data_IF_325865375154
#
_entry.id   IF_325865375154
#
_cell.length_a   1.000
_cell.length_b   1.000
_cell.length_c   1.000
_cell.angle_alpha   90.00
_cell.angle_beta   90.00
_cell.angle_gamma   90.00
#
_symmetry.space_group_name_H-M   'P 1'
#
loop_
_entity.id
_entity.type
_entity.pdbx_description
1 polymer ?
#
# COMPACT_ATOMS: atom_id res chain seq x y z
N UNK A 1 -18.90 -20.49 9.74
CA UNK A 1 -18.49 -18.91 9.69
C UNK A 1 -17.40 -18.75 8.23
N UNK A 2 -18.15 -17.85 7.81
CA UNK A 2 -17.55 -18.11 6.13
C UNK A 2 -16.92 -17.28 5.89
N UNK A 3 -15.62 -17.46 4.53
CA UNK A 3 -14.50 -16.64 4.86
C UNK A 3 -15.11 -15.53 3.95
N UNK A 4 -14.50 -14.33 4.06
CA UNK A 4 -15.21 -13.02 4.25
C UNK A 4 -14.00 -11.93 3.45
N UNK A 5 -14.27 -11.02 2.36
CA UNK A 5 -13.40 -9.88 1.92
C UNK A 5 -13.29 -9.06 2.82
N UNK A 6 -14.77 -8.67 3.62
CA UNK A 6 -14.40 -7.84 4.47
C UNK A 6 -13.34 -8.37 5.67
N UNK A 7 -13.56 -9.12 6.12
CA UNK A 7 -12.62 -9.63 7.17
C UNK A 7 -10.79 -9.73 6.18
N UNK A 8 -10.96 -10.19 5.26
CA UNK A 8 -9.23 -9.91 4.84
C UNK A 8 -9.21 -8.50 5.24
N UNK A 9 -10.11 -7.44 4.28
CA UNK A 9 -9.38 -5.99 4.39
C UNK A 9 -9.08 -5.43 5.72
N UNK A 10 -10.38 -5.67 6.55
CA UNK A 10 -10.03 -5.02 8.11
C UNK A 10 -8.62 -5.93 8.79
N UNK A 11 -8.48 -7.13 8.32
CA UNK A 11 -6.77 -7.89 8.73
C UNK A 11 -6.02 -7.36 7.94
N UNK A 12 -5.83 -6.80 6.63
CA UNK A 12 -4.61 -6.23 6.01
C UNK A 12 -4.67 -4.53 6.67
N UNK A 13 -5.95 -4.14 6.99
CA UNK A 13 -5.71 -2.87 7.47
C UNK A 13 -4.81 -2.72 8.83
N UNK A 14 -5.32 -3.62 9.52
CA UNK A 14 -4.53 -3.50 10.74
C UNK A 14 -3.15 -3.94 10.59
N UNK A 15 -2.94 -4.85 9.91
CA UNK A 15 -1.42 -4.92 10.05
C UNK A 15 -0.68 -3.50 8.95
N UNK A 16 -1.36 -2.88 8.44
CA UNK A 16 -0.73 -1.58 7.52
C UNK A 16 -0.76 -0.63 8.13
N UNK A 17 -1.39 -0.53 9.17
CA UNK A 17 -1.43 0.52 10.37
C UNK A 17 0.26 1.31 10.92
N UNK A 18 1.51 0.23 10.70
CA UNK A 18 2.43 0.29 11.57
C UNK A 18 3.36 0.98 10.52
N UNK A 19 2.84 0.74 8.97
CA UNK A 19 3.68 1.07 7.81
C UNK A 19 3.50 2.24 7.66
N UNK A 20 2.06 2.47 7.57
CA UNK A 20 1.38 3.79 7.53
C UNK A 20 1.84 4.99 7.70
N UNK A 21 2.29 4.49 9.72
CA UNK A 21 2.59 5.52 10.60
C UNK A 21 3.98 5.71 10.37
N UNK A 22 4.84 5.04 10.27
CA UNK A 22 6.26 4.82 9.57
C UNK A 22 6.59 5.65 8.33
N UNK A 23 5.92 5.40 7.66
CA UNK A 23 6.03 6.00 6.38
C UNK A 23 5.62 7.31 6.56
N UNK A 24 4.37 7.79 7.23
CA UNK A 24 4.12 9.64 7.29
C UNK A 24 5.22 9.84 8.25
N UNK A 25 5.83 9.52 9.81
CA UNK A 25 6.43 10.25 10.26
C UNK A 25 8.19 10.29 9.88
N UNK A 26 8.33 9.55 8.51
CA UNK A 26 9.65 10.13 8.17
C UNK A 26 9.49 10.82 6.86
N UNK A 27 8.03 11.31 6.29
CA UNK A 27 7.65 12.10 5.59
C UNK A 27 7.65 13.53 6.09
N UNK A 28 6.94 13.48 7.02
CA UNK A 28 6.81 14.51 8.42
C UNK A 28 8.19 14.92 8.85
N UNK A 29 9.08 14.38 8.94
CA UNK A 29 10.60 14.14 9.61
C UNK A 29 11.54 14.81 8.44
N UNK A 30 10.93 15.10 6.94
CA UNK A 30 11.61 15.32 6.25
C UNK A 30 11.98 16.84 5.85
N UNK A 31 10.76 17.32 6.58
CA UNK A 31 10.06 18.94 6.32
C UNK A 31 11.10 19.50 7.45
N UNK A 32 11.76 20.27 6.76
CA UNK A 32 12.75 21.42 7.36
C UNK A 32 12.07 22.34 9.02
N UNK A 33 12.65 22.58 9.68
CA UNK A 33 12.42 23.35 10.61
C UNK A 33 12.03 24.94 10.28
N UNK A 34 12.76 25.36 9.49
CA UNK A 34 12.91 26.39 9.34
C UNK A 34 11.14 26.83 8.96
N UNK A 35 10.13 26.09 8.05
CA UNK A 35 8.85 26.23 7.97
C UNK A 35 8.20 26.23 8.98
N UNK A 36 8.65 25.83 10.92
CA UNK A 36 7.71 25.83 11.90
C UNK A 36 8.61 27.52 12.82
N UNK A 37 9.55 27.73 12.48
CA UNK A 37 10.27 29.32 12.53
C UNK A 37 9.72 30.08 12.06
N UNK A 38 9.42 29.98 10.75
CA UNK A 38 8.88 31.27 9.58
C UNK A 38 7.30 31.24 10.48
N UNK A 39 6.81 30.26 11.00
CA UNK A 39 5.18 30.43 11.16
C UNK A 39 5.14 30.86 12.84
N UNK A 40 5.65 30.71 13.41
CA UNK A 40 6.17 31.16 14.35
C UNK A 40 6.55 32.51 14.48
N UNK A 41 7.41 33.36 14.31
CA UNK A 41 7.48 34.43 13.39
C UNK A 41 6.62 35.48 13.32
N UNK A 42 5.75 34.90 12.32
CA UNK A 42 4.46 35.41 11.81
C UNK A 42 3.39 35.34 13.06
N UNK A 43 3.31 34.80 14.19
CA UNK A 43 2.75 34.25 15.04
C UNK A 43 1.54 33.67 14.69
N UNK A 44 1.57 32.64 13.25
CA UNK A 44 0.66 31.66 13.37
C UNK A 44 0.80 30.42 14.51
N UNK A 45 -0.39 29.83 14.45
CA UNK A 45 -0.88 29.03 15.24
C UNK A 45 -0.28 27.24 15.23
N UNK A 46 0.55 26.75 15.84
CA UNK A 46 0.88 25.49 15.79
C UNK A 46 -0.09 24.24 14.95
N UNK A 47 -1.30 24.33 15.17
CA UNK A 47 -2.32 23.34 14.83
C UNK A 47 -2.62 24.01 13.55
N UNK A 48 -2.84 25.31 12.77
CA UNK A 48 -2.52 25.61 11.47
C UNK A 48 -0.93 25.78 10.60
N UNK A 49 -0.42 25.66 11.18
CA UNK A 49 1.24 25.33 10.37
C UNK A 49 1.42 24.08 10.30
N UNK A 50 0.93 23.28 11.33
CA UNK A 50 0.85 22.01 10.98
C UNK A 50 0.07 21.17 9.71
N UNK A 51 -1.20 21.60 9.81
CA UNK A 51 -2.54 21.34 8.94
C UNK A 51 -1.82 21.88 7.37
N UNK A 52 -1.50 23.06 7.33
CA UNK A 52 -1.43 24.65 6.32
C UNK A 52 0.09 23.80 5.42
N UNK A 53 0.95 24.28 6.15
CA UNK A 53 2.44 24.03 5.98
C UNK A 53 3.15 22.74 5.80
N UNK A 54 2.97 22.08 6.76
CA UNK A 54 4.07 20.87 7.30
C UNK A 54 3.35 19.62 6.36
N UNK A 55 2.01 19.57 6.90
CA UNK A 55 1.38 18.41 6.26
C UNK A 55 1.23 18.43 4.90
N UNK A 56 1.02 19.67 4.24
CA UNK A 56 0.99 19.84 3.25
C UNK A 56 2.36 19.38 1.93
N UNK A 57 3.57 19.92 2.89
CA UNK A 57 4.77 20.21 1.90
C UNK A 57 5.23 18.10 1.87
N UNK A 58 4.73 17.28 3.35
CA UNK A 58 5.07 16.15 3.93
C UNK A 58 4.11 15.30 2.58
N UNK A 59 3.24 15.87 1.95
CA UNK A 59 2.51 15.07 1.58
C UNK A 59 2.69 14.13 0.36
N UNK A 60 3.43 14.29 -0.89
CA UNK A 60 4.14 13.99 -2.08
C UNK A 60 5.08 12.56 -0.97
N UNK A 61 6.06 12.79 -0.04
CA UNK A 61 6.37 12.22 1.32
C UNK A 61 5.80 10.66 1.43
N UNK A 62 4.57 11.34 2.24
CA UNK A 62 3.29 10.59 2.52
C UNK A 62 3.02 9.34 1.26
N UNK A 63 2.46 10.30 0.09
CA UNK A 63 1.92 9.11 -0.89
C UNK A 63 2.62 8.29 -1.32
N UNK A 64 4.29 8.54 -1.45
CA UNK A 64 5.51 7.29 -1.73
C UNK A 64 5.40 6.44 -0.37
N UNK A 65 5.50 6.61 0.98
CA UNK A 65 5.45 5.74 1.41
C UNK A 65 4.27 4.55 1.72
N UNK A 66 2.83 5.46 1.57
CA UNK A 66 1.88 4.88 1.17
C UNK A 66 1.66 3.41 0.22
N UNK A 67 2.28 4.14 -1.10
CA UNK A 67 2.33 3.31 -2.52
C UNK A 67 3.42 1.82 -1.29
N UNK A 68 4.43 1.97 -1.23
CA UNK A 68 5.36 0.88 -0.79
C UNK A 68 4.73 0.09 0.33
N UNK A 69 4.04 0.70 1.53
CA UNK A 69 2.91 0.01 2.44
C UNK A 69 2.17 -1.32 1.58
N UNK A 70 1.35 -0.75 0.77
CA UNK A 70 0.55 -1.22 -0.07
C UNK A 70 0.94 -2.29 -0.62
N UNK A 71 2.39 -2.07 -1.27
CA UNK A 71 3.48 -3.47 -2.13
C UNK A 71 3.23 -4.66 -0.69
N UNK A 72 3.89 -4.16 -0.03
CA UNK A 72 4.33 -4.94 1.29
C UNK A 72 2.87 -5.72 1.49
N UNK A 73 1.62 -4.69 1.76
CA UNK A 73 0.36 -5.22 1.97
C UNK A 73 0.18 -6.63 1.41
N UNK A 74 0.13 -6.39 -0.21
CA UNK A 74 -0.19 -7.10 -1.53
C UNK A 74 0.69 -8.04 -1.68
N UNK A 75 1.92 -8.43 -0.80
CA UNK A 75 2.83 -9.72 -0.65
C UNK A 75 2.13 -10.38 0.63
N UNK A 76 1.25 -9.80 1.37
CA UNK A 76 0.89 -10.71 2.61
C UNK A 76 -0.45 -11.51 2.66
N UNK A 77 0.23 -13.39 2.47
CA UNK A 77 -0.69 -14.03 1.66
C UNK A 77 -1.48 -14.78 2.64
N UNK A 78 -0.76 -15.34 4.12
CA UNK A 78 -1.08 -15.80 5.42
C UNK A 78 -2.19 -15.05 5.75
N UNK A 79 -2.71 -13.90 6.35
CA UNK A 79 -3.92 -13.40 7.16
C UNK A 79 -4.49 -13.27 6.05
N UNK A 80 -4.72 -13.29 4.64
CA UNK A 80 -5.52 -12.97 3.42
C UNK A 80 -6.46 -14.69 3.73
N UNK A 81 -5.28 -15.60 3.68
CA UNK A 81 -5.49 -17.43 3.30
C UNK A 81 -6.33 -17.58 4.82
N UNK A 82 -6.19 -17.37 5.91
CA UNK A 82 -6.97 -17.36 7.38
C UNK A 82 -8.11 -16.75 7.20
N UNK A 83 -8.58 -15.69 6.29
CA UNK A 83 -9.44 -14.67 6.88
C UNK A 83 -11.08 -14.56 5.48
N UNK A 84 -10.08 -14.17 4.41
CA UNK A 84 -10.74 -13.97 3.01
C UNK A 84 -10.81 -15.52 2.00
N UNK A 85 -9.67 -16.38 3.05
CA UNK A 85 -9.85 -17.99 2.40
C UNK A 85 -9.48 -17.81 0.37
N UNK A 86 -9.45 -18.40 -0.53
CA UNK A 86 -8.86 -18.56 -1.72
C UNK A 86 -9.78 -18.93 -2.54
N UNK A 87 -10.06 -18.36 -3.56
CA UNK A 87 -11.39 -19.22 -4.57
C UNK A 87 -10.54 -18.91 -5.82
N UNK A 88 -10.66 -19.93 -7.01
CA UNK A 88 -10.45 -19.66 -8.74
C UNK A 88 -11.79 -19.20 -9.36
N UNK A 89 -12.64 -18.81 -8.51
CA UNK A 89 -13.84 -18.82 -8.88
C UNK A 89 -13.90 -17.07 -9.42
N UNK A 90 -14.28 -16.19 -10.06
CA UNK A 90 -14.80 -14.74 -10.64
C UNK A 90 -15.58 -14.39 -9.70
N UNK A 91 -15.27 -13.23 -9.25
CA UNK A 91 -15.29 -12.41 -7.78
C UNK A 91 -16.81 -12.08 -8.22
N UNK A 92 -17.88 -12.88 -7.21
CA UNK A 92 -18.83 -12.35 -6.91
C UNK A 92 -19.61 -11.07 -6.22
N UNK A 93 -18.56 -10.16 -6.30
CA UNK A 93 -18.98 -8.94 -5.56
C UNK A 93 -19.39 -8.62 -4.05
N UNK A 94 -19.63 -9.95 -3.44
CA UNK A 94 -19.99 -10.43 -2.42
C UNK A 94 -19.17 -9.93 -1.22
N UNK A 95 -19.08 -8.87 -0.51
CA UNK A 95 -18.42 -8.26 0.87
C UNK A 95 -18.03 -9.79 1.61
N UNK A 96 -18.97 -10.22 2.17
CA UNK A 96 -19.02 -11.48 2.92
C UNK A 96 -19.61 -12.97 2.30
N UNK A 97 -19.27 -13.95 3.20
CA UNK A 97 -19.56 -15.25 3.06
C UNK A 97 -18.90 -15.65 1.63
N UNK A 98 -18.10 -15.05 0.83
CA UNK A 98 -17.26 -14.76 -0.40
C UNK A 98 -15.79 -15.40 0.02
N UNK A 99 -15.15 -16.49 -0.53
CA UNK A 99 -13.62 -16.22 -0.73
C UNK A 99 -13.01 -15.41 -2.03
N UNK A 100 -12.08 -15.11 -2.25
CA UNK A 100 -11.60 -14.33 -2.88
C UNK A 100 -10.56 -15.16 -3.67
N UNK A 101 -10.13 -14.99 -4.89
CA UNK A 101 -8.59 -14.85 -5.69
C UNK A 101 -7.52 -14.10 -5.63
N UNK A 102 -6.54 -14.43 -5.18
CA UNK A 102 -5.30 -13.22 -5.26
C UNK A 102 -4.24 -13.99 -5.76
N UNK A 103 -3.57 -13.10 -5.98
CA UNK A 103 -2.10 -13.96 -7.06
C UNK A 103 -1.33 -14.09 -6.02
N UNK A 104 -0.79 -13.91 -4.80
CA UNK A 104 -0.02 -14.51 -3.58
C UNK A 104 -0.44 -16.04 -3.89
N UNK A 105 -1.66 -16.80 -3.43
CA UNK A 105 -1.59 -18.03 -3.17
C UNK A 105 -1.03 -18.90 -4.46
N UNK A 106 -1.22 -19.00 -5.62
CA UNK A 106 -0.47 -19.59 -6.09
C UNK A 106 0.67 -19.70 -6.05
N UNK A 107 1.55 -18.83 -6.06
CA UNK A 107 2.82 -18.95 -5.75
C UNK A 107 3.16 -19.61 -4.23
N UNK A 108 2.16 -19.32 -3.56
CA UNK A 108 2.41 -19.81 -2.36
C UNK A 108 2.53 -21.88 -2.16
N UNK A 109 1.64 -22.19 -3.18
CA UNK A 109 0.94 -23.31 -3.00
C UNK A 109 1.82 -24.33 -4.27
N UNK A 110 1.73 -23.52 -5.09
CA UNK A 110 2.33 -24.42 -6.57
C UNK A 110 3.72 -24.41 -6.71
N UNK A 111 4.43 -23.31 -5.82
CA UNK A 111 5.79 -23.18 -6.46
C UNK A 111 6.80 -24.89 -6.07
N UNK A 112 6.07 -25.85 -5.54
CA UNK A 112 6.69 -27.04 -4.94
C UNK A 112 5.96 -28.11 -5.34
N UNK A 113 5.22 -27.86 -6.09
CA UNK A 113 4.79 -28.91 -7.34
C UNK A 113 5.17 -29.94 -7.81
N UNK A 114 5.61 -31.31 -7.72
CA UNK A 114 5.96 -32.02 -8.87
C UNK A 114 5.34 -32.05 -10.11
N UNK A 115 4.11 -31.23 -10.45
CA UNK A 115 4.02 -31.13 -11.66
C UNK A 115 4.68 -29.87 -12.19
N UNK A 116 5.17 -29.88 -13.45
CA UNK A 116 5.78 -28.66 -14.01
C UNK A 116 4.77 -27.79 -14.25
N UNK A 117 3.72 -27.93 -14.85
CA UNK A 117 2.53 -27.17 -15.08
C UNK A 117 2.05 -26.20 -13.69
N UNK A 118 2.42 -26.60 -12.81
CA UNK A 118 1.99 -25.90 -11.54
C UNK A 118 2.95 -25.18 -11.27
N UNK A 119 4.22 -25.56 -11.25
CA UNK A 119 5.54 -24.85 -11.13
C UNK A 119 5.51 -23.59 -12.05
N UNK A 120 5.10 -23.84 -13.46
CA UNK A 120 4.89 -22.44 -14.55
C UNK A 120 4.26 -21.58 -13.93
N UNK A 121 2.59 -22.21 -13.98
CA UNK A 121 1.52 -20.74 -12.77
C UNK A 121 2.51 -20.29 -12.09
N UNK A 122 3.06 -20.58 -11.01
CA UNK A 122 3.49 -20.16 -9.74
C UNK A 122 4.48 -19.14 -10.84
N UNK A 123 5.57 -19.41 -11.50
CA UNK A 123 6.20 -18.50 -12.27
C UNK A 123 5.77 -17.02 -12.93
N UNK A 124 4.59 -17.68 -13.38
CA UNK A 124 4.09 -16.72 -14.23
C UNK A 124 3.06 -15.88 -13.41
N UNK A 125 2.43 -16.00 -12.24
CA UNK A 125 1.89 -15.36 -11.23
C UNK A 125 2.97 -14.30 -10.30
N UNK A 126 4.28 -14.62 -10.36
CA UNK A 126 5.10 -14.18 -9.44
C UNK A 126 5.72 -13.21 -10.12
N UNK A 127 5.46 -13.07 -11.49
CA UNK A 127 5.87 -12.24 -12.69
C UNK A 127 5.25 -11.50 -12.59
N UNK A 128 3.44 -11.55 -12.76
CA UNK A 128 2.86 -10.77 -13.01
C UNK A 128 2.82 -9.69 -11.87
N UNK A 129 2.55 -10.11 -10.65
CA UNK A 129 2.23 -9.74 -9.39
C UNK A 129 3.88 -8.72 -9.47
N UNK A 130 4.85 -9.04 -9.22
CA UNK A 130 5.85 -7.79 -9.41
C UNK A 130 5.66 -7.02 -10.30
N UNK A 131 5.62 -7.47 -11.54
CA UNK A 131 5.42 -6.24 -12.85
C UNK A 131 3.91 -4.81 -12.42
N UNK A 132 3.27 -5.64 -11.98
CA UNK A 132 1.73 -4.96 -11.43
C UNK A 132 2.31 -4.31 -10.42
N UNK A 133 3.34 -4.28 -9.13
CA UNK A 133 3.75 -3.87 -8.22
C UNK A 133 4.32 -2.87 -8.45
N UNK A 134 5.48 -3.08 -8.90
CA UNK A 134 6.50 -2.13 -10.23
C UNK A 134 6.00 -0.84 -10.67
N UNK A 135 4.53 -1.38 -11.59
CA UNK A 135 4.23 -0.13 -12.43
C UNK A 135 3.47 0.64 -11.86
N UNK A 136 2.78 0.07 -10.30
CA UNK A 136 1.91 0.79 -9.51
C UNK A 136 2.67 2.12 -8.93
N UNK A 137 3.85 1.22 -8.20
CA UNK A 137 4.81 2.23 -7.65
C UNK A 137 5.52 3.25 -8.69
N UNK A 138 6.09 2.89 -9.71
CA UNK A 138 6.28 3.88 -10.47
C UNK A 138 5.50 5.02 -11.44
N UNK A 139 4.26 4.24 -11.31
CA UNK A 139 3.29 5.65 -11.97
C UNK A 139 2.36 6.35 -10.71
N UNK A 140 2.83 6.14 -9.47
CA UNK A 140 2.25 6.95 -8.35
C UNK A 140 3.48 7.81 -8.02
N UNK A 141 4.75 7.01 -7.68
CA UNK A 141 6.03 7.95 -8.11
C UNK A 141 6.50 9.57 -9.18
N UNK A 142 6.08 8.77 -10.12
CA UNK A 142 6.04 9.80 -11.50
C UNK A 142 4.96 10.86 -11.03
N UNK A 143 3.68 10.11 -10.68
CA UNK A 143 3.06 11.15 -10.28
C UNK A 143 3.31 12.17 -9.55
N UNK A 144 3.32 11.70 -8.30
CA UNK A 144 3.81 12.41 -7.48
C UNK A 144 4.86 13.28 -7.47
N UNK A 145 5.99 12.89 -8.21
CA UNK A 145 7.47 13.56 -9.04
C UNK A 145 7.06 15.02 -9.65
N UNK A 146 5.93 14.57 -10.63
CA UNK A 146 5.22 15.96 -11.46
C UNK A 146 4.68 16.74 -10.83
N UNK A 147 4.03 16.59 -9.72
CA UNK A 147 3.33 17.44 -9.09
C UNK A 147 4.15 18.59 -7.96
N UNK A 148 5.32 17.64 -7.63
CA UNK A 148 6.82 18.42 -7.33
C UNK A 148 7.08 19.40 -8.05
N UNK A 149 7.09 19.36 -9.47
CA UNK A 149 8.03 20.54 -10.33
C UNK A 149 6.96 21.64 -10.53
N UNK A 150 5.47 21.37 -10.19
CA UNK A 150 4.42 22.67 -10.76
C UNK A 150 3.58 23.40 -9.82
N UNK A 151 4.49 22.61 -8.59
CA UNK A 151 4.54 24.01 -7.60
C UNK A 151 5.89 25.09 -7.72
N UNK A 152 6.92 24.52 -7.88
CA UNK A 152 8.03 25.69 -7.94
C UNK A 152 7.69 26.45 -9.54
N UNK A 153 7.31 26.29 -10.08
CA UNK A 153 6.31 27.09 -11.34
C UNK A 153 5.52 28.19 -10.98
#
# INVERSE_FOLDING_TARGET
MGFSLLAGVLTLSVLGIPYIAKATESALGQVPTSYREGAEALGLPAGWTLRKIVLKSALPGIVTGMLVALALAVGETAPMLYTAGWSDSLPTGKLTDSPVGYLTYPIWTFYNQPSKTARDLSYDAAFLLIVLLLLLIAIGRLITGVSRRHSES
#
